data_IF_537134248973
#
_entry.id   IF_537134248973
#
_cell.length_a   1.000
_cell.length_b   1.000
_cell.length_c   1.000
_cell.angle_alpha   90.00
_cell.angle_beta   90.00
_cell.angle_gamma   90.00
#
_symmetry.space_group_name_H-M   'P 1'
#
loop_
_entity.id
_entity.type
_entity.pdbx_description
1 polymer ?
#
# COMPACT_ATOMS: atom_id res chain seq x y z
N UNK A 1 16.94 -36.28 -28.31
CA UNK A 1 16.09 -35.27 -27.87
C UNK A 1 16.06 -34.82 -27.10
N UNK A 2 16.75 -33.65 -26.19
CA UNK A 2 16.46 -33.33 -25.21
C UNK A 2 16.70 -31.74 -25.05
N UNK A 3 16.56 -30.73 -26.10
CA UNK A 3 16.57 -29.48 -26.64
C UNK A 3 15.98 -28.71 -25.25
N UNK A 4 14.43 -29.45 -25.14
CA UNK A 4 13.65 -28.51 -24.15
C UNK A 4 13.58 -28.51 -22.19
N UNK A 5 14.47 -29.57 -22.02
CA UNK A 5 14.71 -30.23 -21.29
C UNK A 5 15.88 -28.80 -20.26
N UNK A 6 16.78 -28.74 -21.26
CA UNK A 6 17.85 -27.85 -20.86
C UNK A 6 17.08 -26.38 -20.36
N UNK A 7 16.13 -26.01 -21.05
CA UNK A 7 15.65 -24.71 -21.41
C UNK A 7 14.66 -24.39 -20.53
N UNK A 8 14.00 -25.82 -20.10
CA UNK A 8 13.20 -25.89 -18.61
C UNK A 8 13.96 -25.43 -17.23
N UNK A 9 15.87 -26.55 -17.39
CA UNK A 9 16.13 -25.98 -16.27
C UNK A 9 16.73 -24.51 -15.84
N UNK A 10 16.92 -23.79 -17.48
CA UNK A 10 17.42 -22.73 -17.33
C UNK A 10 16.33 -21.24 -16.53
N UNK A 11 15.31 -21.76 -16.59
CA UNK A 11 13.89 -21.06 -16.64
C UNK A 11 13.64 -21.27 -15.14
N UNK A 12 14.14 -22.31 -14.21
CA UNK A 12 14.05 -22.83 -12.94
C UNK A 12 15.56 -22.04 -12.35
N UNK A 13 16.66 -21.66 -13.03
CA UNK A 13 17.66 -21.53 -12.19
C UNK A 13 17.30 -19.80 -12.14
N UNK A 14 17.05 -19.22 -13.49
CA UNK A 14 16.56 -17.81 -13.46
C UNK A 14 15.28 -17.38 -12.23
N UNK A 15 14.59 -18.19 -11.98
CA UNK A 15 13.61 -17.84 -11.03
C UNK A 15 13.92 -18.11 -9.57
N UNK A 16 14.74 -18.98 -9.58
CA UNK A 16 15.50 -19.04 -8.26
C UNK A 16 16.53 -17.75 -7.58
N UNK A 17 17.22 -17.43 -8.27
CA UNK A 17 18.03 -16.05 -8.88
C UNK A 17 16.99 -14.77 -8.01
N UNK A 18 15.66 -14.35 -8.70
CA UNK A 18 14.95 -13.59 -8.38
C UNK A 18 14.43 -13.46 -6.70
N UNK A 19 14.09 -14.81 -6.88
CA UNK A 19 13.71 -14.96 -5.63
C UNK A 19 14.86 -14.84 -3.78
N UNK A 20 16.13 -14.63 -4.50
CA UNK A 20 16.69 -14.48 -3.09
C UNK A 20 17.67 -12.80 -2.77
N UNK A 21 16.87 -12.25 -4.14
CA UNK A 21 17.55 -10.90 -3.82
C UNK A 21 16.25 -9.62 -3.19
N UNK A 22 14.96 -10.21 -2.90
CA UNK A 22 14.04 -9.60 -2.66
C UNK A 22 14.24 -9.33 -0.69
N UNK A 23 15.10 -9.94 0.35
CA UNK A 23 15.35 -9.87 1.82
C UNK A 23 15.73 -8.84 2.16
N UNK A 24 16.02 -7.41 1.03
CA UNK A 24 16.02 -6.03 1.81
C UNK A 24 14.40 -5.63 1.78
N UNK A 25 14.36 -5.84 3.09
CA UNK A 25 13.66 -4.75 4.22
C UNK A 25 13.08 -3.72 3.41
N UNK A 26 11.31 -4.08 3.04
CA UNK A 26 10.54 -3.28 2.65
C UNK A 26 10.42 -1.87 3.01
N UNK A 27 11.16 -1.16 3.16
CA UNK A 27 10.69 0.04 3.82
C UNK A 27 9.49 0.54 3.42
N UNK A 28 8.48 1.20 4.03
CA UNK A 28 7.34 1.58 3.77
C UNK A 28 7.94 3.02 3.33
N UNK A 29 8.17 2.68 1.52
CA UNK A 29 8.16 3.84 1.02
C UNK A 29 6.81 5.07 0.65
N UNK A 30 7.16 5.86 1.53
CA UNK A 30 5.85 6.61 1.67
C UNK A 30 5.63 7.11 0.28
N UNK A 31 4.39 6.95 -0.44
CA UNK A 31 4.41 7.07 -2.03
C UNK A 31 3.29 8.72 -1.82
N UNK A 32 3.76 9.21 -2.65
CA UNK A 32 3.47 11.13 -2.63
C UNK A 32 2.36 10.34 -3.67
N UNK A 33 1.29 11.04 -3.55
CA UNK A 33 -0.56 11.00 -4.71
C UNK A 33 -0.74 12.31 -4.52
N UNK A 34 -1.45 12.43 -5.73
CA UNK A 34 -2.20 14.24 -6.21
C UNK A 34 -3.58 13.81 -5.65
N UNK A 35 -4.45 14.64 -4.89
CA UNK A 35 -5.64 14.98 -4.48
C UNK A 35 -6.50 15.21 -5.36
N UNK A 36 -7.55 14.53 -5.74
CA UNK A 36 -8.78 15.72 -6.76
C UNK A 36 -9.89 14.70 -6.27
N UNK A 37 -10.59 15.77 -5.53
CA UNK A 37 -12.20 15.46 -5.19
C UNK A 37 -12.12 14.69 -3.90
N UNK A 38 -12.67 13.30 -3.84
CA UNK A 38 -12.46 11.78 -2.87
C UNK A 38 -11.44 10.70 -3.46
N UNK A 39 -10.19 11.04 -4.63
CA UNK A 39 -9.78 10.50 -4.97
C UNK A 39 -8.29 10.98 -4.57
N UNK A 40 -7.03 9.58 -4.44
CA UNK A 40 -6.04 10.27 -4.53
C UNK A 40 -5.35 8.93 -5.50
N UNK A 41 -4.79 9.84 -6.69
CA UNK A 41 -3.73 9.05 -7.91
C UNK A 41 -2.18 8.96 -7.29
N UNK A 42 -1.69 7.89 -7.30
CA UNK A 42 -0.15 7.41 -7.30
C UNK A 42 0.15 6.60 -8.62
N UNK A 43 0.48 7.57 -9.48
CA UNK A 43 1.17 6.80 -10.39
C UNK A 43 0.10 6.94 -11.33
N UNK A 44 -0.36 5.83 -11.86
CA UNK A 44 -1.66 5.12 -12.91
C UNK A 44 -3.00 4.43 -12.22
N UNK A 45 -2.94 4.31 -10.61
CA UNK A 45 -3.75 4.47 -9.40
C UNK A 45 -4.44 4.96 -9.53
N UNK A 46 -5.97 5.03 -9.03
CA UNK A 46 -6.34 5.66 -8.12
C UNK A 46 -7.05 4.93 -6.90
N UNK A 47 -7.15 5.64 -5.83
CA UNK A 47 -7.56 4.91 -4.66
C UNK A 47 -9.12 6.50 -3.73
N UNK A 48 -9.98 5.92 -4.26
CA UNK A 48 -10.97 6.48 -3.37
C UNK A 48 -10.13 6.84 -1.16
N UNK A 49 -10.70 7.67 -0.99
CA UNK A 49 -10.28 8.01 0.12
C UNK A 49 -11.42 9.20 0.54
N UNK A 50 -11.54 9.03 2.20
CA UNK A 50 -12.35 10.18 3.03
C UNK A 50 -11.23 11.06 3.55
N UNK A 51 -11.56 12.56 3.75
CA UNK A 51 -11.18 13.01 4.73
C UNK A 51 -10.58 12.16 5.96
N UNK A 52 -9.62 12.50 6.55
CA UNK A 52 -9.59 12.11 7.97
C UNK A 52 -9.78 13.26 8.69
N UNK A 53 -10.71 13.46 9.98
CA UNK A 53 -10.79 14.76 11.21
C UNK A 53 -9.83 14.67 12.32
N UNK A 54 -8.96 15.66 12.70
CA UNK A 54 -8.74 15.65 14.16
C UNK A 54 -9.32 15.70 14.95
N UNK A 55 -9.85 14.73 15.90
CA UNK A 55 -10.39 14.93 16.74
C UNK A 55 -10.28 14.48 18.35
N UNK A 56 -10.54 15.68 19.21
CA UNK A 56 -10.17 15.75 20.65
C UNK A 56 -11.27 15.23 21.20
N UNK A 57 -10.67 13.54 22.07
CA UNK A 57 -11.80 12.56 22.58
C UNK A 57 -11.73 12.91 24.20
N UNK A 58 -10.56 13.46 24.08
CA UNK A 58 -10.28 13.57 26.06
C UNK A 58 -9.13 14.93 25.97
N UNK A 59 -9.32 15.83 26.59
CA UNK A 59 -8.38 17.08 27.02
C UNK A 59 -6.93 17.01 26.66
N UNK A 60 -6.28 17.04 25.40
CA UNK A 60 -5.23 16.87 25.25
C UNK A 60 -4.56 15.58 24.14
N UNK A 61 -5.68 14.92 23.61
CA UNK A 61 -5.72 13.30 23.15
C UNK A 61 -6.25 13.63 22.28
N UNK A 62 -5.29 13.70 21.22
CA UNK A 62 -6.63 14.16 19.97
C UNK A 62 -5.98 12.27 19.00
N UNK A 63 -7.15 11.97 18.00
CA UNK A 63 -7.31 10.80 17.04
C UNK A 63 -7.71 11.36 15.63
N UNK A 64 -6.80 10.60 14.86
CA UNK A 64 -7.39 10.79 13.36
C UNK A 64 -8.89 9.85 13.05
N UNK A 65 -9.86 10.72 12.73
CA UNK A 65 -11.05 9.60 12.45
C UNK A 65 -11.78 9.86 10.86
N UNK A 66 -12.35 9.08 10.82
CA UNK A 66 -13.33 9.12 9.33
C UNK A 66 -14.63 9.42 9.61
N UNK A 67 -15.57 10.04 9.03
CA UNK A 67 -16.57 10.36 9.43
C UNK A 67 -17.62 9.48 8.30
N UNK A 68 -17.85 8.51 8.97
CA UNK A 68 -18.94 7.75 7.75
C UNK A 68 -20.06 8.44 7.56
N UNK A 69 -20.79 7.90 5.95
CA UNK A 69 -22.26 8.29 6.18
C UNK A 69 -22.88 8.33 6.85
N UNK A 70 -23.29 7.15 8.40
CA UNK A 70 -23.99 6.88 8.90
C UNK A 70 -23.68 7.83 10.56
N UNK A 71 -22.80 8.99 10.24
CA UNK A 71 -22.38 10.17 11.49
C UNK A 71 -21.34 8.96 11.98
N UNK A 72 -21.03 7.73 12.42
CA UNK A 72 -19.79 7.45 12.52
C UNK A 72 -18.52 7.49 12.64
N UNK A 73 -17.62 8.32 13.69
CA UNK A 73 -16.42 8.31 13.93
C UNK A 73 -15.49 6.71 13.79
N UNK A 74 -14.71 6.77 13.10
CA UNK A 74 -14.04 5.25 12.99
C UNK A 74 -12.39 5.86 12.99
N UNK A 75 -11.79 5.33 14.03
CA UNK A 75 -10.15 5.63 14.49
C UNK A 75 -9.71 4.80 12.97
N UNK A 76 -8.49 6.03 12.60
CA UNK A 76 -8.03 5.24 11.50
C UNK A 76 -6.23 5.36 11.76
N UNK A 77 -6.14 6.37 13.07
CA UNK A 77 -4.75 6.70 13.34
C UNK A 77 -4.88 7.27 14.75
N UNK A 78 -3.97 7.56 15.45
CA UNK A 78 -3.32 8.62 16.82
C UNK A 78 -1.93 8.70 16.57
#
# INVERSE_FOLDING_TARGET
>A
MTGMAGLEELFREMSRKKNTASSTKRESTIKQGVVHGQHVTIGSKNYSYTAAVDINIVEGMYVWCEITSGGIAVIVGA
#
